data_IF_540078930215
#
_entry.id   IF_540078930215
#
_cell.length_a   1.000
_cell.length_b   1.000
_cell.length_c   1.000
_cell.angle_alpha   90.00
_cell.angle_beta   90.00
_cell.angle_gamma   90.00
#
_symmetry.space_group_name_H-M   'P 1'
#
loop_
_entity.id
_entity.type
_entity.pdbx_description
1 polymer ?
#
# COMPACT_ATOMS: atom_id res chain seq x y z
N UNK A 1 33.10 66.12 -46.21
CA UNK A 1 33.71 66.34 -45.22
C UNK A 1 31.93 66.41 -44.01
N UNK A 2 31.79 65.22 -43.61
CA UNK A 2 30.16 65.46 -42.57
C UNK A 2 30.49 64.59 -41.09
N UNK A 3 31.09 65.71 -40.34
CA UNK A 3 31.38 65.30 -38.63
C UNK A 3 30.28 64.48 -37.85
N UNK A 4 30.42 63.56 -37.71
CA UNK A 4 29.18 62.74 -37.21
C UNK A 4 29.29 62.70 -35.22
N UNK A 5 28.98 63.44 -34.79
CA UNK A 5 28.75 63.70 -33.36
C UNK A 5 27.98 62.66 -32.54
N UNK A 6 28.88 61.84 -32.08
CA UNK A 6 28.80 60.66 -31.21
C UNK A 6 28.14 60.98 -29.66
N UNK A 7 27.12 61.37 -29.53
CA UNK A 7 26.27 61.53 -28.23
C UNK A 7 26.85 60.17 -27.14
N UNK A 8 27.04 60.56 -26.34
CA UNK A 8 27.37 58.93 -24.78
C UNK A 8 26.47 59.73 -24.09
N UNK A 9 25.28 58.68 -24.18
CA UNK A 9 24.37 59.04 -22.95
C UNK A 9 24.81 58.05 -21.94
N UNK A 10 25.13 58.74 -21.17
CA UNK A 10 25.79 58.10 -19.79
C UNK A 10 24.72 57.72 -18.61
N UNK A 11 23.81 56.37 -18.67
CA UNK A 11 22.71 56.21 -17.95
C UNK A 11 23.40 55.56 -16.84
N UNK A 12 23.31 56.59 -15.58
CA UNK A 12 23.51 55.98 -13.83
C UNK A 12 22.87 54.77 -13.79
N UNK A 13 23.00 54.09 -13.96
CA UNK A 13 22.51 52.49 -13.21
C UNK A 13 22.88 52.54 -11.36
N UNK A 14 21.53 52.81 -10.81
CA UNK A 14 21.30 52.70 -9.64
C UNK A 14 21.22 51.44 -9.55
N UNK A 15 21.96 50.62 -8.85
CA UNK A 15 22.18 49.61 -8.49
C UNK A 15 21.65 49.86 -6.65
N UNK A 16 20.18 49.96 -6.35
CA UNK A 16 19.79 49.56 -5.04
C UNK A 16 19.57 48.24 -5.13
N UNK A 17 20.68 48.09 -3.92
CA UNK A 17 20.75 47.37 -3.13
C UNK A 17 19.26 47.49 -2.09
N UNK A 18 18.40 46.59 -2.75
CA UNK A 18 17.23 45.94 -1.69
C UNK A 18 18.11 44.95 -1.35
N UNK A 19 18.39 45.17 0.49
CA UNK A 19 18.27 44.38 0.90
C UNK A 19 16.96 43.71 1.68
N UNK A 20 16.60 43.07 0.99
CA UNK A 20 15.16 42.01 1.43
C UNK A 20 15.71 41.21 2.51
N UNK A 21 15.77 41.64 3.12
CA UNK A 21 15.75 40.90 4.85
C UNK A 21 14.68 39.84 4.74
N UNK A 22 15.24 38.58 3.79
CA UNK A 22 14.25 37.29 4.08
C UNK A 22 14.02 37.08 5.19
N UNK A 23 12.75 37.23 5.71
CA UNK A 23 12.20 37.29 6.94
C UNK A 23 12.34 35.57 6.55
N UNK A 24 12.80 35.16 7.70
CA UNK A 24 12.43 33.18 8.40
C UNK A 24 11.38 33.00 7.97
N UNK A 25 11.32 32.10 7.01
CA UNK A 25 9.82 31.68 6.77
C UNK A 25 9.68 30.02 7.30
N UNK A 26 8.92 29.62 7.81
CA UNK A 26 7.88 30.36 8.50
C UNK A 26 8.30 31.76 9.26
N UNK A 27 7.96 32.94 9.16
CA UNK A 27 7.82 33.89 10.38
C UNK A 27 7.62 33.35 11.76
N UNK A 28 8.29 34.28 12.75
CA UNK A 28 8.04 33.63 14.58
C UNK A 28 6.77 33.55 14.53
N UNK A 29 5.82 34.13 14.52
CA UNK A 29 4.23 33.80 14.84
C UNK A 29 3.87 32.72 13.98
N UNK A 30 3.87 32.38 12.49
CA UNK A 30 3.50 31.44 12.11
C UNK A 30 4.50 29.30 12.39
N UNK A 31 5.59 30.21 12.70
CA UNK A 31 6.13 28.80 13.48
C UNK A 31 5.71 28.56 14.45
N UNK A 32 5.15 29.11 15.87
CA UNK A 32 4.70 29.66 17.00
C UNK A 32 2.86 28.22 16.67
N UNK A 33 2.19 29.22 16.13
CA UNK A 33 1.52 28.37 15.39
C UNK A 33 1.08 27.32 14.66
N UNK A 34 1.92 26.70 13.62
CA UNK A 34 2.36 25.40 13.40
C UNK A 34 2.57 24.28 14.12
N UNK A 35 3.10 24.56 15.24
CA UNK A 35 3.83 24.27 16.06
C UNK A 35 3.00 23.58 17.12
N UNK A 36 1.97 24.69 17.51
CA UNK A 36 0.58 24.72 18.35
C UNK A 36 -0.51 23.73 17.47
N UNK A 37 -0.69 24.04 16.53
CA UNK A 37 -1.35 22.74 15.70
C UNK A 37 -1.20 21.21 15.39
N UNK A 38 0.39 21.39 14.87
CA UNK A 38 1.04 19.89 15.43
C UNK A 38 0.72 19.27 16.82
N UNK A 39 0.69 19.77 17.74
CA UNK A 39 0.54 19.97 19.43
C UNK A 39 -1.04 18.93 19.20
N UNK A 40 -2.00 19.73 18.80
CA UNK A 40 -3.19 19.67 18.67
C UNK A 40 -3.85 18.24 17.65
N UNK A 41 -3.15 18.32 16.47
CA UNK A 41 -3.08 17.04 15.55
C UNK A 41 -2.55 15.77 16.21
N UNK A 42 -1.54 15.72 16.84
CA UNK A 42 -0.78 15.03 17.56
C UNK A 42 -1.87 14.17 18.54
N UNK A 43 -2.97 14.33 18.71
CA UNK A 43 -4.17 14.09 20.00
C UNK A 43 -4.48 13.69 19.06
N UNK A 44 -4.97 13.56 18.08
CA UNK A 44 -6.23 13.24 17.76
C UNK A 44 -5.86 11.41 17.31
N UNK A 45 -6.46 10.61 17.92
CA UNK A 45 -6.45 9.29 17.85
C UNK A 45 -6.52 8.83 16.19
N UNK A 46 -5.71 7.91 15.48
CA UNK A 46 -5.50 7.58 14.31
C UNK A 46 -6.06 6.03 13.74
N UNK A 47 -7.20 5.92 12.70
CA UNK A 47 -7.23 4.35 12.33
C UNK A 47 -6.74 4.33 11.11
N UNK A 48 -5.20 3.35 11.01
CA UNK A 48 -4.68 2.91 10.31
C UNK A 48 -4.95 2.03 9.64
N UNK A 49 -6.06 2.39 8.28
CA UNK A 49 -6.47 1.38 7.42
C UNK A 49 -5.47 0.66 6.29
N UNK A 50 -4.18 0.62 5.97
CA UNK A 50 -3.52 -0.42 5.60
C UNK A 50 -2.20 -0.02 6.10
N UNK A 51 -1.64 -1.40 6.56
CA UNK A 51 -0.37 -1.80 7.17
C UNK A 51 0.08 -2.92 6.91
N UNK A 52 1.11 -3.34 6.56
CA UNK A 52 2.13 -4.73 6.71
C UNK A 52 3.10 -5.03 7.88
N UNK A 53 2.13 -4.65 9.38
CA UNK A 53 2.75 -5.04 10.81
C UNK A 53 2.95 -6.41 10.48
N UNK A 54 4.85 -6.67 11.03
CA UNK A 54 5.56 -7.69 11.28
C UNK A 54 7.29 -7.25 11.27
N UNK A 55 8.01 -8.09 11.86
CA UNK A 55 9.24 -8.46 11.40
C UNK A 55 9.97 -9.07 10.24
N UNK A 56 10.61 -8.33 9.81
CA UNK A 56 11.29 -8.43 8.70
C UNK A 56 11.47 -10.12 8.28
N UNK A 57 11.91 -10.96 9.31
CA UNK A 57 12.10 -12.21 9.40
C UNK A 57 10.63 -13.10 8.69
N UNK A 58 9.93 -12.43 9.41
CA UNK A 58 8.17 -13.26 9.30
C UNK A 58 7.67 -13.38 7.94
N UNK A 59 7.54 -14.71 7.48
CA UNK A 59 7.62 -15.18 6.09
C UNK A 59 6.12 -14.29 5.32
N UNK A 60 5.29 -14.37 6.95
CA UNK A 60 3.41 -13.62 6.07
C UNK A 60 3.58 -12.62 6.50
N UNK A 61 4.53 -11.81 6.83
CA UNK A 61 4.20 -9.94 6.34
C UNK A 61 4.61 -10.09 4.97
N UNK A 62 3.42 -9.38 3.93
CA UNK A 62 3.53 -9.31 2.74
C UNK A 62 3.93 -7.60 2.56
N UNK A 63 5.81 -8.26 2.38
CA UNK A 63 6.69 -6.59 2.09
C UNK A 63 6.92 -6.70 1.22
N UNK A 64 6.75 -6.45 -0.10
CA UNK A 64 7.23 -6.63 -1.39
C UNK A 64 8.42 -5.27 -1.48
N UNK A 65 9.21 -5.35 -0.68
CA UNK A 65 10.29 -4.49 -0.33
C UNK A 65 10.47 -4.03 -2.28
N UNK A 66 10.56 -2.73 -2.19
CA UNK A 66 11.89 -2.04 -3.59
C UNK A 66 12.81 -3.17 -3.94
N UNK A 67 13.29 -3.75 -5.11
CA UNK A 67 14.49 -4.07 -5.23
C UNK A 67 15.62 -3.28 -4.76
N UNK A 68 17.05 -3.65 -4.46
CA UNK A 68 17.71 -2.58 -4.20
C UNK A 68 18.53 -1.42 -5.35
N UNK A 69 17.87 -0.14 -5.18
CA UNK A 69 18.28 0.70 -5.68
C UNK A 69 17.03 1.24 -6.98
N UNK A 70 15.80 0.36 -6.80
CA UNK A 70 14.62 1.60 -7.06
C UNK A 70 13.16 1.99 -6.44
N UNK A 71 13.96 1.66 -4.81
CA UNK A 71 13.08 2.51 -4.16
C UNK A 71 13.21 4.02 -4.26
N UNK A 72 11.68 4.46 -3.75
CA UNK A 72 11.94 6.03 -3.75
C UNK A 72 12.51 6.27 -2.95
N UNK A 73 13.14 7.95 -3.18
CA UNK A 73 14.31 8.25 -2.07
C UNK A 73 14.30 8.27 -0.68
N UNK A 74 12.59 8.59 -0.06
CA UNK A 74 12.18 8.75 1.46
C UNK A 74 11.91 6.77 2.11
N UNK A 75 11.62 5.79 0.61
CA UNK A 75 12.23 4.52 1.03
C UNK A 75 13.27 4.17 1.59
N UNK A 76 14.40 4.78 1.24
CA UNK A 76 15.90 4.28 1.32
C UNK A 76 16.31 4.26 2.89
N UNK A 77 17.39 3.42 3.16
CA UNK A 77 17.98 3.00 4.11
C UNK A 77 18.52 4.57 4.75
N UNK A 78 19.12 5.34 3.90
CA UNK A 78 19.68 6.89 4.28
C UNK A 78 18.61 7.73 3.90
N UNK A 79 17.35 7.69 4.20
CA UNK A 79 16.60 8.77 4.57
C UNK A 79 16.56 9.44 6.04
N UNK A 80 16.88 10.16 6.16
CA UNK A 80 16.87 11.31 7.66
C UNK A 80 15.89 11.13 8.65
N UNK A 81 14.66 11.00 7.61
CA UNK A 81 13.59 10.75 8.61
C UNK A 81 13.43 9.58 9.08
N UNK A 82 14.07 8.30 8.67
CA UNK A 82 13.71 6.86 9.61
C UNK A 82 15.00 6.84 10.56
N UNK A 83 16.08 8.25 10.34
CA UNK A 83 16.95 7.75 11.38
C UNK A 83 15.83 8.95 13.30
N UNK A 84 15.11 10.08 12.38
CA UNK A 84 13.97 10.85 13.24
C UNK A 84 13.23 9.59 13.64
N UNK A 85 12.65 8.57 13.33
CA UNK A 85 11.68 7.88 13.59
C UNK A 85 12.36 7.38 14.37
N UNK A 86 13.84 6.79 14.38
CA UNK A 86 14.24 5.82 15.56
C UNK A 86 14.60 6.10 17.01
N UNK A 87 15.12 7.82 16.50
CA UNK A 87 14.74 8.66 17.60
C UNK A 87 13.95 8.72 18.65
N UNK A 88 12.78 9.02 17.59
CA UNK A 88 11.30 9.34 18.47
C UNK A 88 10.94 8.01 19.02
N UNK A 89 10.67 7.01 18.68
CA UNK A 89 10.52 5.81 19.18
C UNK A 89 11.86 4.81 20.13
N UNK A 90 12.40 5.20 19.83
CA UNK A 90 13.84 3.75 20.34
C UNK A 90 14.55 4.92 20.96
N UNK A 91 14.76 6.13 21.32
CA UNK A 91 16.00 7.21 21.85
C UNK A 91 17.30 6.98 21.26
N UNK A 92 17.56 6.30 20.22
CA UNK A 92 18.47 6.44 18.79
C UNK A 92 19.58 7.33 19.05
N UNK A 93 20.90 7.27 19.84
CA UNK A 93 21.59 9.02 19.99
C UNK A 93 22.68 8.88 18.80
N UNK A 94 22.30 8.38 18.09
CA UNK A 94 22.99 8.60 16.49
C UNK A 94 22.32 9.45 15.56
N UNK A 95 23.67 9.88 14.29
CA UNK A 95 22.85 10.75 13.17
C UNK A 95 22.90 9.78 12.17
N UNK A 96 23.60 8.69 12.02
CA UNK A 96 23.53 8.19 10.40
C UNK A 96 23.67 6.30 11.17
N UNK A 97 23.16 5.75 10.54
CA UNK A 97 23.02 4.12 10.55
C UNK A 97 24.40 3.47 9.63
N UNK A 98 25.87 3.92 10.47
CA UNK A 98 26.77 3.40 10.22
C UNK A 98 26.69 1.85 10.97
N UNK A 99 27.33 0.76 10.35
CA UNK A 99 27.36 -0.51 10.95
C UNK A 99 27.29 -0.60 12.65
N UNK A 100 28.52 -0.20 12.97
CA UNK A 100 28.52 0.27 14.37
C UNK A 100 27.11 0.93 15.34
N UNK A 101 26.59 1.60 14.34
CA UNK A 101 25.76 2.20 15.37
C UNK A 101 24.70 1.72 15.07
N UNK A 102 24.07 1.41 13.93
CA UNK A 102 23.05 0.04 13.87
C UNK A 102 22.46 -1.21 14.59
N UNK A 103 24.01 -1.98 15.45
CA UNK A 103 23.62 -2.62 16.39
C UNK A 103 23.26 -2.18 17.65
N UNK A 104 23.40 -0.52 17.89
CA UNK A 104 22.84 -0.27 18.99
C UNK A 104 21.39 -0.14 19.29
N UNK A 105 20.70 0.11 17.59
CA UNK A 105 19.44 0.13 17.41
C UNK A 105 18.85 -1.10 17.29
N UNK A 106 19.47 -2.04 16.60
CA UNK A 106 18.98 -3.54 16.45
C UNK A 106 18.75 -4.42 18.45
N UNK A 107 19.99 -3.94 19.26
CA UNK A 107 20.37 -4.27 20.93
C UNK A 107 19.27 -3.61 21.39
N UNK A 108 18.67 -1.97 21.21
CA UNK A 108 17.87 -1.86 21.55
C UNK A 108 16.24 -2.25 21.48
N UNK A 109 15.42 -2.60 20.21
CA UNK A 109 14.79 -3.58 20.17
C UNK A 109 14.33 -4.67 20.61
N UNK A 110 15.81 -5.40 20.38
CA UNK A 110 15.27 -6.75 20.72
C UNK A 110 15.38 -6.72 22.60
N UNK A 111 16.06 -5.23 23.38
CA UNK A 111 15.83 -5.23 24.62
C UNK A 111 14.13 -5.43 25.27
N UNK A 112 13.77 -4.24 23.81
CA UNK A 112 12.41 -3.67 23.96
C UNK A 112 11.20 -5.28 23.76
N UNK A 113 11.63 -6.23 23.11
CA UNK A 113 10.59 -6.99 22.35
C UNK A 113 11.09 -8.39 23.59
N UNK A 114 12.55 -8.05 24.60
CA UNK A 114 12.45 -8.94 25.80
C UNK A 114 11.40 -8.30 26.66
N UNK A 115 11.21 -6.95 26.84
CA UNK A 115 10.40 -6.27 28.03
C UNK A 115 8.74 -6.21 27.81
N UNK A 116 8.81 -6.44 26.41
CA UNK A 116 7.41 -6.24 26.16
C UNK A 116 7.09 -7.39 25.32
N UNK A 117 6.40 -8.49 26.08
CA UNK A 117 6.24 -9.93 25.42
C UNK A 117 4.94 -9.86 24.54
N UNK A 118 5.60 -10.47 23.41
CA UNK A 118 4.31 -10.97 22.60
C UNK A 118 3.03 -9.62 21.65
N UNK A 119 2.37 -9.67 21.73
CA UNK A 119 1.59 -8.13 21.52
C UNK A 119 1.84 -6.71 21.96
N UNK A 120 2.08 -6.96 23.22
CA UNK A 120 2.54 -5.35 23.91
C UNK A 120 3.92 -4.57 22.96
N UNK A 121 4.62 -5.51 22.55
CA UNK A 121 5.62 -4.40 21.74
C UNK A 121 4.82 -3.65 20.47
N UNK A 122 4.15 -4.56 20.09
CA UNK A 122 3.32 -3.39 18.51
C UNK A 122 2.36 -2.45 19.43
N UNK A 123 1.73 -2.89 20.41
CA UNK A 123 0.87 -2.06 20.79
C UNK A 123 2.06 -0.65 21.54
N UNK A 124 2.88 -0.91 22.07
CA UNK A 124 3.29 0.32 22.70
C UNK A 124 4.30 0.93 21.42
N UNK A 125 4.40 0.73 20.25
CA UNK A 125 4.53 1.32 19.08
C UNK A 125 3.19 2.01 18.47
N UNK A 126 2.25 1.16 18.88
CA UNK A 126 0.90 1.97 18.53
C UNK A 126 0.63 3.18 19.39
N UNK A 127 0.63 2.78 20.46
CA UNK A 127 0.16 3.99 21.94
C UNK A 127 1.73 5.35 21.78
N UNK A 128 2.36 5.29 21.81
CA UNK A 128 3.72 6.20 20.69
C UNK A 128 3.51 7.02 19.87
N UNK A 129 2.23 6.49 18.77
CA UNK A 129 2.08 7.26 17.68
C UNK A 129 0.52 7.45 17.71
N UNK A 130 -0.15 7.38 18.89
CA UNK A 130 -1.76 7.32 18.82
C UNK A 130 -2.68 6.79 17.66
N UNK A 131 -2.01 5.59 17.35
CA UNK A 131 -2.64 5.04 16.56
C UNK A 131 -3.93 4.09 17.50
N UNK A 132 -5.07 4.39 17.45
CA UNK A 132 -5.64 3.02 17.80
C UNK A 132 -6.06 1.77 17.00
N UNK A 133 -6.13 1.53 15.92
CA UNK A 133 -6.49 0.27 15.51
C UNK A 133 -5.17 0.42 13.86
N UNK A 134 -4.95 -0.85 13.87
CA UNK A 134 -4.21 -0.74 12.84
C UNK A 134 -4.60 -2.41 11.71
N UNK A 135 -5.06 -1.77 10.35
CA UNK A 135 -5.65 -2.76 9.40
C UNK A 135 -4.08 -3.76 8.82
N UNK A 136 -4.26 -5.05 9.44
CA UNK A 136 -2.60 -5.94 9.13
C UNK A 136 -3.04 -6.36 7.62
N UNK A 137 -2.59 -6.09 6.79
CA UNK A 137 -2.46 -6.77 5.43
C UNK A 137 -1.47 -7.70 4.94
N UNK A 138 -1.66 -9.17 5.40
CA UNK A 138 -1.07 -9.89 5.89
C UNK A 138 -1.66 -11.55 5.10
N UNK A 139 -0.91 -12.25 5.20
CA UNK A 139 -0.98 -14.00 4.88
C UNK A 139 -1.68 -14.48 5.62
N UNK A 140 -1.45 -14.43 7.22
CA UNK A 140 -1.84 -14.98 8.26
C UNK A 140 -1.67 -13.76 9.63
N UNK A 141 -2.21 -13.31 10.55
CA UNK A 141 -2.19 -12.95 11.63
C UNK A 141 -0.77 -13.64 12.55
N UNK A 142 -0.48 -12.99 13.26
CA UNK A 142 0.15 -13.58 14.25
C UNK A 142 0.18 -13.28 15.55
N UNK A 143 1.03 -14.30 16.54
CA UNK A 143 0.42 -14.11 18.04
C UNK A 143 0.59 -13.03 18.72
N UNK A 144 2.24 -12.59 18.03
CA UNK A 144 2.22 -11.44 18.47
C UNK A 144 1.96 -9.65 18.15
N UNK A 145 0.62 -9.92 17.41
CA UNK A 145 -0.08 -8.60 17.57
C UNK A 145 -1.72 -8.64 18.04
N UNK A 146 -2.05 -7.83 18.71
CA UNK A 146 -2.85 -8.09 18.94
C UNK A 146 -4.39 -7.89 18.56
N UNK A 147 -5.33 -9.20 18.19
CA UNK A 147 -6.87 -8.98 17.85
C UNK A 147 -7.44 -7.93 17.88
N UNK A 148 -7.23 -7.00 18.96
CA UNK A 148 -8.02 -5.59 19.58
C UNK A 148 -7.59 -4.49 18.52
N UNK A 149 -5.86 -4.59 18.53
CA UNK A 149 -5.13 -3.44 17.80
C UNK A 149 -4.77 -3.52 16.69
N UNK A 150 -5.08 -4.76 16.12
CA UNK A 150 -4.89 -5.40 14.76
C UNK A 150 -6.17 -6.38 14.30
N UNK A 151 -6.52 -5.54 13.01
CA UNK A 151 -7.55 -6.31 12.16
C UNK A 151 -7.02 -7.08 11.36
N UNK A 152 -7.65 -7.82 10.60
CA UNK A 152 -7.09 -8.91 9.22
C UNK A 152 -7.71 -8.50 8.04
N UNK A 153 -6.87 -8.34 7.14
CA UNK A 153 -7.51 -7.90 5.39
C UNK A 153 -5.88 -9.46 5.13
N UNK A 154 -7.11 -10.00 4.04
CA UNK A 154 -6.24 -11.09 3.92
C UNK A 154 -6.05 -11.40 2.08
N UNK A 155 -5.06 -11.67 1.25
CA UNK A 155 -5.47 -11.72 0.01
C UNK A 155 -6.05 -12.97 -0.60
N UNK A 156 -6.37 -12.60 -1.59
CA UNK A 156 -7.63 -13.38 -2.49
C UNK A 156 -7.07 -13.39 -3.87
N UNK A 157 -5.74 -12.57 -4.46
CA UNK A 157 -5.25 -13.11 -5.68
C UNK A 157 -4.53 -14.39 -6.02
N UNK A 158 -4.57 -15.27 -5.25
CA UNK A 158 -3.87 -16.73 -5.29
C UNK A 158 -5.12 -17.32 -6.17
N UNK A 159 -6.19 -16.98 -5.94
CA UNK A 159 -7.38 -17.60 -6.10
C UNK A 159 -7.48 -17.44 -8.33
N UNK A 160 -6.77 -16.57 -8.82
CA UNK A 160 -6.61 -16.42 -9.82
C UNK A 160 -5.37 -17.28 -10.63
N UNK A 161 -4.47 -17.93 -9.70
CA UNK A 161 -3.13 -18.20 -10.28
C UNK A 161 -3.29 -19.94 -9.97
N UNK A 162 -4.18 -20.63 -10.22
CA UNK A 162 -4.34 -22.09 -10.23
C UNK A 162 -4.15 -23.16 -10.72
N UNK A 163 -3.37 -22.83 -12.31
CA UNK A 163 -2.92 -23.39 -12.96
C UNK A 163 -1.39 -23.30 -13.20
N UNK A 164 -0.08 -24.20 -13.79
CA UNK A 164 0.86 -23.99 -14.44
C UNK A 164 1.31 -22.46 -14.86
N UNK A 165 1.85 -21.77 -13.40
CA UNK A 165 2.27 -20.53 -14.14
C UNK A 165 3.92 -20.32 -14.29
N UNK A 166 4.39 -21.43 -14.94
CA UNK A 166 5.82 -21.50 -15.08
C UNK A 166 6.30 -20.16 -16.20
N UNK A 167 5.19 -20.47 -17.37
CA UNK A 167 5.55 -19.11 -18.51
C UNK A 167 5.49 -17.74 -17.74
N UNK A 168 4.68 -16.84 -16.51
CA UNK A 168 4.48 -16.10 -15.59
C UNK A 168 5.76 -15.87 -14.99
N UNK A 169 6.23 -17.21 -14.26
CA UNK A 169 7.18 -16.85 -13.58
C UNK A 169 8.40 -16.41 -14.48
N UNK A 170 8.55 -17.12 -15.53
CA UNK A 170 10.12 -16.83 -16.59
C UNK A 170 9.99 -15.43 -17.05
N UNK A 171 8.60 -14.71 -17.38
CA UNK A 171 8.55 -13.59 -17.96
C UNK A 171 9.62 -12.08 -17.60
N UNK A 172 9.94 -12.32 -16.23
CA UNK A 172 10.44 -11.22 -15.68
C UNK A 172 11.11 -11.52 -14.09
N UNK A 173 12.02 -10.99 -13.44
CA UNK A 173 12.67 -10.92 -12.52
C UNK A 173 11.39 -11.01 -11.21
N UNK A 174 10.96 -9.83 -11.02
CA UNK A 174 9.68 -9.40 -10.83
C UNK A 174 8.68 -10.94 -10.17
N UNK A 175 8.39 -11.12 -11.33
CA UNK A 175 7.31 -12.24 -11.36
C UNK A 175 8.22 -13.92 -11.42
N UNK A 176 9.59 -13.87 -11.71
CA UNK A 176 10.23 -14.89 -10.21
C UNK A 176 10.17 -15.19 -8.99
N UNK A 177 10.01 -13.46 -8.41
CA UNK A 177 9.77 -14.07 -6.94
C UNK A 177 8.43 -14.05 -6.69
N UNK A 178 7.15 -13.13 -7.24
CA UNK A 178 6.08 -12.83 -6.60
C UNK A 178 4.82 -14.12 -7.12
N UNK A 179 5.10 -14.79 -8.05
CA UNK A 179 4.47 -15.51 -8.52
C UNK A 179 4.22 -16.84 -7.62
N UNK A 180 5.75 -17.93 -7.03
CA UNK A 180 5.74 -18.63 -6.04
C UNK A 180 4.95 -18.31 -4.57
N UNK A 181 4.62 -16.98 -4.67
CA UNK A 181 4.09 -16.34 -3.49
C UNK A 181 2.20 -16.39 -3.60
N UNK A 182 2.05 -16.72 -4.49
CA UNK A 182 0.75 -16.79 -5.05
C UNK A 182 0.29 -18.49 -5.38
N UNK A 183 1.19 -19.07 -4.90
CA UNK A 183 1.08 -20.54 -5.57
C UNK A 183 1.13 -21.49 -4.10
N UNK A 184 1.87 -20.58 -3.23
CA UNK A 184 2.23 -21.21 -1.63
C UNK A 184 1.09 -20.60 -0.91
N UNK A 185 0.35 -19.50 -1.15
CA UNK A 185 -0.86 -18.76 -0.66
C UNK A 185 -2.15 -19.91 -1.26
N UNK A 186 -2.46 -20.50 -2.55
CA UNK A 186 -3.31 -21.37 -2.74
C UNK A 186 -3.21 -22.66 -2.50
N UNK A 187 -1.88 -23.24 -1.99
CA UNK A 187 -1.81 -24.31 -1.05
C UNK A 187 -2.02 -24.20 0.42
N UNK A 188 -1.57 -22.97 0.79
CA UNK A 188 -2.52 -22.73 1.88
C UNK A 188 -3.81 -23.16 2.27
N UNK A 189 -4.27 -22.21 1.33
CA UNK A 189 -5.72 -22.18 1.74
C UNK A 189 -6.59 -23.76 0.57
N UNK A 190 -6.12 -24.52 0.03
CA UNK A 190 -6.17 -25.43 0.01
C UNK A 190 -6.22 -26.59 1.09
N UNK A 191 -4.84 -26.67 1.68
CA UNK A 191 -4.62 -27.31 2.91
C UNK A 191 -5.70 -26.95 4.06
N UNK A 192 -6.31 -25.75 3.85
CA UNK A 192 -6.94 -25.30 5.21
C UNK A 192 -8.45 -25.83 4.64
N UNK A 193 -9.23 -25.98 4.12
CA UNK A 193 -10.10 -26.51 3.12
C UNK A 193 -10.06 -28.30 3.17
N UNK A 194 -8.92 -29.07 3.60
CA UNK A 194 -8.67 -30.26 3.40
C UNK A 194 -8.62 -30.93 1.88
N UNK A 195 -8.30 -29.82 0.71
CA UNK A 195 -8.18 -30.15 -0.72
C UNK A 195 -6.65 -30.47 -1.27
N UNK A 196 -6.49 -31.68 -1.31
CA UNK A 196 -5.14 -32.00 -1.87
C UNK A 196 -4.65 -31.86 -3.26
N UNK A 197 -5.71 -31.27 -3.96
CA UNK A 197 -5.65 -31.24 -5.56
C UNK A 197 -6.44 -30.31 -6.11
N UNK A 198 -6.36 -29.73 -6.92
CA UNK A 198 -7.68 -28.72 -7.65
C UNK A 198 -9.05 -29.16 -7.73
N UNK A 199 -10.22 -28.95 -7.14
CA UNK A 199 -11.33 -29.73 -7.33
C UNK A 199 -11.42 -30.06 -9.22
N UNK A 200 -12.37 -31.29 -8.84
CA UNK A 200 -12.43 -31.94 -10.40
C UNK A 200 -13.69 -31.26 -11.45
N UNK A 201 -13.92 -30.29 -11.07
CA UNK A 201 -14.73 -29.08 -12.22
C UNK A 201 -14.90 -27.84 -11.62
N UNK A 202 -15.20 -27.25 -12.20
CA UNK A 202 -15.22 -25.29 -11.84
C UNK A 202 -16.13 -25.01 -11.38
N UNK A 203 -17.39 -25.39 -11.14
CA UNK A 203 -18.55 -25.22 -10.13
C UNK A 203 -17.91 -25.70 -8.68
N UNK A 204 -17.10 -26.71 -8.59
CA UNK A 204 -16.80 -27.43 -6.78
C UNK A 204 -15.43 -26.41 -6.74
N UNK A 205 -14.65 -26.00 -7.65
CA UNK A 205 -13.48 -24.70 -7.54
C UNK A 205 -14.22 -23.66 -7.37
N UNK A 206 -14.93 -22.87 -7.75
CA UNK A 206 -15.60 -22.12 -7.39
C UNK A 206 -16.13 -21.76 -5.93
N UNK A 207 -16.77 -23.40 -5.34
CA UNK A 207 -17.51 -23.28 -3.83
C UNK A 207 -16.21 -23.57 -3.12
N UNK A 208 -15.28 -23.72 -3.31
CA UNK A 208 -13.58 -24.55 -2.73
C UNK A 208 -13.48 -22.86 -2.37
N UNK A 209 -13.07 -21.55 -3.21
CA UNK A 209 -13.01 -20.35 -3.12
C UNK A 209 -14.18 -19.58 -2.29
N UNK A 210 -15.39 -19.73 -2.55
CA UNK A 210 -16.11 -19.24 -1.19
C UNK A 210 -16.18 -19.80 0.15
N UNK A 211 -16.07 -21.12 0.24
CA UNK A 211 -16.09 -21.64 1.70
C UNK A 211 -14.20 -21.22 2.63
N UNK A 212 -13.33 -20.81 1.50
CA UNK A 212 -12.17 -20.32 2.03
C UNK A 212 -12.04 -18.66 2.45
N UNK A 213 -12.95 -18.45 1.35
CA UNK A 213 -13.67 -16.59 1.96
C UNK A 213 -14.51 -16.41 3.20
N UNK A 214 -15.52 -17.43 3.60
CA UNK A 214 -15.84 -17.55 4.67
C UNK A 214 -15.47 -18.24 5.97
N UNK A 215 -14.45 -18.93 5.38
CA UNK A 215 -13.39 -19.74 6.71
C UNK A 215 -12.58 -18.62 7.05
N UNK A 216 -11.38 -17.19 6.41
CA UNK A 216 -11.25 -16.63 6.78
C UNK A 216 -12.00 -15.16 7.44
N UNK A 217 -13.09 -15.11 6.32
CA UNK A 217 -14.19 -14.05 7.60
C UNK A 217 -14.42 -14.27 9.02
N UNK A 218 -14.59 -16.24 9.23
CA UNK A 218 -14.70 -16.67 10.67
C UNK A 218 -13.84 -16.36 11.52
N UNK A 219 -12.40 -16.56 11.15
CA UNK A 219 -10.85 -16.25 11.84
C UNK A 219 -10.34 -14.80 12.07
N UNK A 220 -11.57 -13.81 11.45
CA UNK A 220 -11.30 -12.17 11.80
C UNK A 220 -10.82 -11.78 10.76
N UNK A 221 -11.06 -12.01 9.51
CA UNK A 221 -10.32 -11.17 8.52
C UNK A 221 -11.70 -10.73 8.00
N UNK A 222 -11.38 -8.96 8.11
CA UNK A 222 -12.38 -8.12 7.64
C UNK A 222 -13.05 -7.64 5.98
N UNK A 223 -11.62 -7.75 5.40
CA UNK A 223 -11.91 -7.54 4.21
C UNK A 223 -10.69 -8.18 2.89
N UNK A 224 -10.75 -8.52 1.91
CA UNK A 224 -10.10 -8.93 0.73
C UNK A 224 -9.30 -7.91 0.14
N UNK A 225 -8.28 -8.39 -0.20
CA UNK A 225 -6.81 -7.65 -0.68
C UNK A 225 -6.60 -8.44 -1.73
N UNK A 226 -6.43 -6.98 -3.18
CA UNK A 226 -6.02 -7.84 -4.44
C UNK A 226 -4.42 -7.01 -4.43
N UNK A 227 -3.26 -7.81 -4.68
CA UNK A 227 -2.03 -7.03 -5.25
C UNK A 227 -2.16 -7.41 -6.69
N UNK A 228 -3.39 -7.86 -7.42
CA UNK A 228 -2.98 -8.14 -8.73
C UNK A 228 -2.54 -6.92 -9.71
N UNK A 229 -2.43 -5.85 -9.78
CA UNK A 229 -1.51 -4.89 -9.92
C UNK A 229 0.03 -5.30 -10.61
N UNK A 230 0.79 -6.16 -9.62
CA UNK A 230 1.92 -6.44 -9.79
C UNK A 230 2.02 -7.97 -10.52
N UNK A 231 1.33 -8.56 -11.27
CA UNK A 231 1.08 -9.79 -11.78
C UNK A 231 0.60 -9.44 -13.36
N UNK A 232 -0.65 -8.64 -13.72
CA UNK A 232 -0.93 -8.35 -14.61
C UNK A 232 -2.06 -7.01 -15.14
N UNK A 233 -2.01 -7.03 -16.42
CA UNK A 233 -3.11 -5.42 -16.15
C UNK A 233 -4.27 -5.56 -15.24
N UNK A 234 -4.51 -4.50 -14.80
CA UNK A 234 -5.83 -4.21 -13.95
C UNK A 234 -7.45 -4.28 -14.70
N UNK A 235 -6.93 -3.93 -16.25
CA UNK A 235 -7.74 -4.07 -17.47
C UNK A 235 -8.72 -5.88 -17.12
N UNK A 236 -9.39 -5.55 -16.53
CA UNK A 236 -10.40 -7.22 -16.50
C UNK A 236 -12.01 -6.71 -17.22
N UNK A 237 -11.22 -7.84 -18.12
CA UNK A 237 -12.70 -8.31 -18.89
C UNK A 237 -14.06 -8.83 -18.40
N UNK A 238 -14.85 -9.44 -19.07
CA UNK A 238 -16.33 -10.28 -18.59
C UNK A 238 -16.58 -11.18 -19.56
N UNK A 239 -16.16 -12.10 -19.07
CA UNK A 239 -16.07 -13.30 -20.27
C UNK A 239 -17.58 -14.37 -19.76
N UNK A 240 -18.13 -14.74 -20.31
CA UNK A 240 -19.24 -15.77 -19.79
C UNK A 240 -18.58 -16.75 -18.97
N UNK A 241 -19.56 -17.51 -17.77
CA UNK A 241 -19.16 -18.46 -16.86
C UNK A 241 -18.46 -19.58 -17.90
N UNK A 242 -19.13 -20.18 -19.27
CA UNK A 242 -18.87 -21.02 -19.79
C UNK A 242 -17.19 -21.38 -20.13
N UNK A 243 -16.77 -20.17 -20.75
CA UNK A 243 -15.37 -19.85 -21.39
C UNK A 243 -14.56 -20.27 -20.51
N UNK A 244 -14.59 -19.31 -19.15
CA UNK A 244 -14.21 -19.73 -17.73
C UNK A 244 -13.75 -21.46 -16.88
N UNK A 245 -15.42 -21.97 -16.95
CA UNK A 245 -15.15 -23.26 -17.17
C UNK A 245 -14.62 -24.25 -17.73
N UNK A 246 -14.62 -24.05 -19.22
CA UNK A 246 -13.95 -24.56 -20.56
C UNK A 246 -12.37 -24.86 -20.03
N UNK A 247 -11.92 -23.53 -19.89
CA UNK A 247 -9.93 -23.39 -19.50
C UNK A 247 -9.95 -24.07 -18.00
N UNK A 248 -11.14 -23.94 -17.10
CA UNK A 248 -10.69 -24.45 -15.99
C UNK A 248 -10.54 -25.97 -16.19
N UNK A 249 -11.77 -26.49 -16.75
CA UNK A 249 -11.65 -27.83 -16.78
C UNK A 249 -11.03 -28.31 -17.76
N UNK A 250 -9.79 -27.95 -18.98
CA UNK A 250 -8.91 -28.24 -19.46
C UNK A 250 -7.22 -28.17 -18.94
N UNK A 251 -7.29 -27.11 -17.88
CA UNK A 251 -6.19 -27.03 -17.34
C UNK A 251 -5.82 -27.49 -16.10
N UNK A 252 -6.87 -27.88 -15.01
CA UNK A 252 -7.02 -28.34 -13.49
C UNK A 252 -6.13 -29.80 -13.25
N UNK A 253 -5.77 -30.19 -14.54
CA UNK A 253 -4.63 -31.86 -14.11
C UNK A 253 -3.54 -31.34 -14.79
N UNK A 254 -3.58 -29.95 -15.16
CA UNK A 254 -1.65 -30.18 -15.43
C UNK A 254 -2.21 -28.98 -17.35
N UNK A 255 -1.18 -28.58 -18.09
CA UNK A 255 -0.46 -28.25 -18.98
C UNK A 255 -0.86 -26.74 -18.59
N UNK A 256 -0.12 -25.91 -19.14
CA UNK A 256 0.06 -24.52 -19.28
C UNK A 256 -0.92 -23.72 -20.44
N UNK A 257 -1.79 -22.74 -19.55
CA UNK A 257 -2.61 -21.64 -20.49
C UNK A 257 -1.73 -20.66 -21.38
N UNK A 258 -2.36 -20.60 -22.48
CA UNK A 258 -2.06 -19.40 -23.24
C UNK A 258 -1.98 -17.85 -22.19
N UNK A 259 -1.08 -16.66 -22.82
CA UNK A 259 -1.97 -15.63 -21.86
C UNK A 259 -3.04 -15.69 -21.72
N UNK A 260 -4.25 -15.42 -23.07
CA UNK A 260 -5.21 -14.96 -23.46
C UNK A 260 -6.24 -15.82 -22.74
N UNK A 261 -5.95 -17.12 -22.87
CA UNK A 261 -6.90 -18.03 -21.59
C UNK A 261 -6.42 -17.85 -20.41
N UNK A 262 -5.29 -17.74 -20.06
CA UNK A 262 -5.29 -17.45 -18.78
C UNK A 262 -5.92 -16.33 -18.18
N UNK A 263 -5.75 -15.33 -19.11
CA UNK A 263 -6.64 -13.81 -18.80
C UNK A 263 -7.77 -14.23 -18.75
N UNK A 264 -8.14 -14.79 -19.73
CA UNK A 264 -10.68 -15.18 -19.40
C UNK A 264 -10.27 -15.75 -18.23
N UNK A 265 -9.69 -16.26 -17.84
CA UNK A 265 -10.06 -17.46 -16.66
C UNK A 265 -9.84 -16.36 -15.59
N UNK A 266 -8.74 -15.81 -15.43
CA UNK A 266 -8.97 -14.46 -13.77
C UNK A 266 -9.88 -13.83 -14.21
N UNK A 267 -10.16 -13.33 -15.40
CA UNK A 267 -11.00 -11.86 -15.35
C UNK A 267 -12.71 -12.55 -14.64
N UNK A 268 -13.09 -13.59 -15.00
CA UNK A 268 -14.06 -14.29 -14.68
C UNK A 268 -13.89 -14.37 -12.93
N UNK A 269 -12.46 -15.19 -12.40
CA UNK A 269 -12.51 -15.60 -11.08
C UNK A 269 -12.52 -14.01 -10.20
N UNK A 270 -11.87 -13.45 -11.03
CA UNK A 270 -11.74 -11.54 -10.09
C UNK A 270 -13.37 -11.13 -10.00
N UNK A 271 -14.34 -11.15 -11.29
CA UNK A 271 -15.66 -10.87 -11.02
C UNK A 271 -16.18 -11.54 -9.81
N UNK A 272 -16.15 -12.86 -9.79
CA UNK A 272 -16.80 -13.69 -8.99
C UNK A 272 -16.19 -13.33 -7.56
N UNK A 273 -14.83 -12.77 -7.18
CA UNK A 273 -14.51 -12.96 -5.50
C UNK A 273 -15.28 -11.01 -5.71
N UNK A 274 -15.20 -10.69 -6.60
CA UNK A 274 -16.00 -9.47 -6.23
C UNK A 274 -17.07 -9.38 -5.35
N UNK A 275 -18.15 -10.33 -5.98
CA UNK A 275 -19.31 -10.66 -5.91
C UNK A 275 -19.55 -11.45 -4.48
N UNK A 276 -18.62 -11.97 -4.24
CA UNK A 276 -18.58 -13.01 -3.06
C UNK A 276 -18.29 -11.84 -2.03
N UNK A 277 -17.44 -10.74 -2.35
CA UNK A 277 -16.89 -9.62 -1.07
C UNK A 277 -18.17 -9.33 -0.99
N UNK A 278 -19.11 -8.71 -1.59
CA UNK A 278 -20.32 -8.15 -1.70
C UNK A 278 -21.71 -9.15 -0.95
N UNK A 279 -21.62 -10.53 -1.40
CA UNK A 279 -22.43 -11.48 -1.03
C UNK A 279 -21.98 -11.36 0.81
N UNK A 280 -20.95 -11.24 1.55
CA UNK A 280 -20.42 -11.32 1.78
C UNK A 280 -19.97 -10.68 3.33
N UNK A 281 -20.52 -9.46 2.79
CA UNK A 281 -20.06 -7.68 2.99
C UNK A 281 -18.19 -7.62 3.82
N UNK A 282 -17.81 -8.73 3.08
CA UNK A 282 -16.41 -8.48 3.06
C UNK A 282 -16.05 -7.02 1.83
N UNK A 283 -15.35 -5.76 2.36
CA UNK A 283 -14.72 -4.66 1.57
C UNK A 283 -13.91 -5.60 0.77
N UNK A 284 -14.17 -5.05 -0.30
CA UNK A 284 -12.45 -5.19 -1.55
C UNK A 284 -11.66 -4.24 -1.69
N UNK A 285 -10.45 -4.27 -1.25
CA UNK A 285 -9.53 -3.73 -1.25
C UNK A 285 -8.49 -3.68 -2.57
N UNK A 286 -8.71 -2.82 -3.25
CA UNK A 286 -7.64 -3.49 -4.76
C UNK A 286 -6.51 -2.52 -4.68
N UNK A 287 -5.09 -3.15 -4.54
CA UNK A 287 -4.00 -2.07 -5.18
C UNK A 287 -3.94 -1.44 -6.25
N UNK A 288 -4.07 0.20 -6.48
CA UNK A 288 -3.92 0.51 -7.55
C UNK A 288 -2.57 1.74 -7.76
N UNK A 289 -2.42 1.80 -9.37
CA UNK A 289 -1.74 2.56 -9.61
C UNK A 289 0.19 1.57 -9.03
N UNK A 290 0.34 3.05 -8.37
CA UNK A 290 2.03 3.14 -7.61
C UNK A 290 2.32 1.79 -7.23
N UNK A 291 3.63 1.05 -7.52
CA UNK A 291 3.91 0.01 -6.83
C UNK A 291 5.67 -0.16 -6.87
N UNK A 292 6.00 -1.42 -6.85
CA UNK A 292 7.62 -1.15 -6.90
C UNK A 292 7.94 -2.46 -7.50
N UNK A 293 9.15 -2.67 -8.13
CA UNK A 293 9.64 -3.90 -9.04
C UNK A 293 9.96 -3.05 -9.97
N UNK A 294 11.40 -3.48 -11.11
CA UNK A 294 11.84 -3.27 -11.92
C UNK A 294 10.83 -3.16 -13.24
N UNK A 295 9.94 -3.80 -13.18
CA UNK A 295 8.80 -4.40 -14.17
C UNK A 295 7.73 -4.16 -14.32
N UNK A 296 6.81 -3.21 -13.23
CA UNK A 296 5.92 -2.49 -12.75
C UNK A 296 5.45 -1.97 -13.99
N UNK A 297 4.23 -1.81 -13.95
CA UNK A 297 3.83 -0.77 -15.07
C UNK A 297 2.79 -0.33 -14.64
N UNK A 298 2.73 1.39 -14.51
CA UNK A 298 1.80 2.27 -14.19
C UNK A 298 0.71 2.25 -15.23
N UNK A 299 0.94 2.24 -16.36
CA UNK A 299 -0.36 1.97 -17.33
C UNK A 299 -1.21 0.54 -16.87
N UNK A 300 -0.74 -0.42 -16.96
CA UNK A 300 -1.30 -1.15 -16.72
C UNK A 300 -2.14 -1.80 -15.58
N UNK A 301 -1.46 -1.09 -14.47
CA UNK A 301 -1.44 -0.98 -13.18
C UNK A 301 -2.75 0.28 -12.42
N UNK A 302 -3.09 1.00 -13.68
CA UNK A 302 -3.81 2.16 -13.20
C UNK A 302 -5.11 2.22 -12.78
N UNK A 303 -5.76 2.96 -12.18
CA UNK A 303 -6.65 2.56 -11.12
C UNK A 303 -8.23 2.75 -12.05
N UNK A 304 -8.19 3.93 -13.60
CA UNK A 304 -8.62 3.84 -14.26
C UNK A 304 -9.38 2.79 -14.97
N UNK A 305 -8.48 2.21 -15.50
CA UNK A 305 -8.67 0.26 -16.06
C UNK A 305 -10.04 -0.35 -14.76
N UNK A 306 -9.90 -0.05 -13.69
CA UNK A 306 -10.62 -0.66 -12.93
C UNK A 306 -12.46 -0.07 -13.24
N UNK A 307 -12.53 1.33 -13.83
CA UNK A 307 -13.69 1.43 -14.03
C UNK A 307 -14.86 1.06 -15.02
N UNK A 308 -15.02 0.10 -15.27
CA UNK A 308 -15.85 -0.92 -15.95
C UNK A 308 -16.14 -1.82 -14.74
N UNK A 309 -15.47 -2.53 -14.08
CA UNK A 309 -15.79 -2.80 -12.56
C UNK A 309 -16.55 -2.14 -11.72
N UNK A 310 -15.83 -0.93 -11.56
CA UNK A 310 -16.79 0.17 -10.62
C UNK A 310 -18.18 0.41 -10.89
N UNK A 311 -18.30 0.62 -12.29
CA UNK A 311 -19.72 0.78 -13.17
C UNK A 311 -20.37 -0.42 -12.83
N UNK A 312 -19.94 -1.24 -12.53
CA UNK A 312 -21.05 -2.56 -13.25
C UNK A 312 -22.10 -2.29 -12.24
N UNK A 313 -23.63 -2.80 -12.54
CA UNK A 313 -24.46 -2.78 -11.69
C UNK A 313 -24.82 -3.71 -10.58
N UNK A 314 -23.90 -4.79 -10.84
CA UNK A 314 -23.93 -6.55 -10.51
C UNK A 314 -23.26 -6.12 -9.02
N UNK A 315 -21.96 -5.15 -8.95
CA UNK A 315 -21.23 -5.24 -7.78
C UNK A 315 -22.06 -3.48 -6.78
N UNK A 316 -22.67 -3.14 -7.04
CA UNK A 316 -23.44 -2.07 -6.03
C UNK A 316 -23.99 -2.14 -5.07
N UNK A 317 -23.91 -3.30 -4.32
CA UNK A 317 -23.65 -3.92 -2.96
C UNK A 317 -22.34 -4.62 -2.18
N UNK A 318 -20.70 -4.58 -3.42
CA UNK A 318 -19.88 -4.77 -2.76
C UNK A 318 -18.72 -3.51 -2.58
N UNK A 319 -18.78 -3.31 -1.61
CA UNK A 319 -17.94 -1.73 -1.18
C UNK A 319 -15.97 -1.90 -1.60
N UNK A 320 -15.68 -0.86 -2.37
CA UNK A 320 -14.43 -0.86 -3.02
C UNK A 320 -13.39 0.09 -1.91
N UNK A 321 -12.11 -0.25 -1.62
CA UNK A 321 -11.57 0.49 -1.21
C UNK A 321 -10.17 0.63 -2.14
N UNK A 322 -9.92 1.59 -2.71
CA UNK A 322 -8.79 1.72 -3.56
C UNK A 322 -7.50 2.65 -2.79
N UNK A 323 -6.87 0.89 -2.95
CA UNK A 323 -5.21 1.04 -1.61
C UNK A 323 -4.30 2.28 -2.89
N UNK A 324 -3.80 3.02 -1.76
CA UNK A 324 -3.22 4.13 -2.41
C UNK A 324 -3.96 5.23 -3.45
N UNK A 325 -4.74 5.23 -3.40
CA UNK A 325 -5.61 6.42 -3.75
C UNK A 325 -5.25 6.73 -5.56
N UNK A 326 -4.95 5.49 -6.18
CA UNK A 326 -4.42 5.92 -7.86
C UNK A 326 -2.89 6.86 -8.07
N UNK A 327 -2.13 6.79 -7.03
CA UNK A 327 -1.20 7.94 -6.79
C UNK A 327 -0.44 7.22 -8.41
N UNK A 328 0.49 7.57 -8.73
CA UNK A 328 -0.03 9.28 -8.81
C UNK A 328 -0.86 10.17 -9.94
N UNK A 329 -1.75 9.33 -9.77
CA UNK A 329 -3.38 9.86 -10.91
C UNK A 329 -4.25 10.26 -9.78
N UNK A 330 -3.85 10.23 -8.24
CA UNK A 330 -4.72 10.91 -7.11
C UNK A 330 -5.88 11.51 -7.34
N UNK A 331 -5.64 12.68 -8.43
CA UNK A 331 -6.27 14.03 -8.73
C UNK A 331 -7.51 13.88 -9.76
N UNK A 332 -7.31 12.33 -10.47
CA UNK A 332 -8.49 11.94 -11.13
C UNK A 332 -9.15 11.13 -10.82
N UNK A 333 -8.16 10.04 -9.99
CA UNK A 333 -9.06 9.02 -9.24
C UNK A 333 -10.24 9.24 -8.00
N UNK A 334 -9.59 10.41 -7.63
CA UNK A 334 -10.83 10.63 -6.30
C UNK A 334 -11.94 11.18 -7.07
N UNK A 335 -12.36 11.40 -8.06
CA UNK A 335 -13.94 11.15 -8.98
C UNK A 335 -14.29 9.99 -8.82
N UNK A 336 -13.45 8.75 -8.83
CA UNK A 336 -14.34 7.51 -8.75
C UNK A 336 -14.90 7.46 -7.57
N UNK A 337 -14.89 8.15 -6.52
CA UNK A 337 -15.09 8.28 -5.05
C UNK A 337 -16.81 8.58 -5.20
N UNK A 338 -17.22 9.39 -6.30
CA UNK A 338 -18.58 9.87 -6.55
C UNK A 338 -19.33 8.67 -6.62
N UNK A 339 -19.06 7.46 -6.69
CA UNK A 339 -19.73 6.13 -6.33
C UNK A 339 -19.78 5.99 -5.40
N UNK A 340 -21.26 5.67 -4.85
CA UNK A 340 -21.83 5.42 -3.36
C UNK A 340 -20.80 4.20 -2.68
N UNK A 341 -20.56 3.26 -3.16
CA UNK A 341 -19.85 1.83 -2.76
C UNK A 341 -18.46 1.86 -2.90
N UNK A 342 -17.81 3.19 -3.41
CA UNK A 342 -16.19 3.39 -3.85
C UNK A 342 -15.48 4.37 -2.30
N UNK A 343 -14.29 3.75 -1.93
CA UNK A 343 -13.69 4.54 -1.17
C UNK A 343 -12.33 4.96 -1.47
N UNK A 344 -11.82 5.91 -1.45
CA UNK A 344 -9.91 6.29 -1.50
C UNK A 344 -9.27 5.69 -0.51
N UNK A 345 -8.03 5.84 -0.31
CA UNK A 345 -6.63 5.03 0.52
C UNK A 345 -5.91 5.58 0.44
N UNK A 346 -5.11 6.42 1.19
CA UNK A 346 -4.18 7.67 1.10
C UNK A 346 -2.76 7.17 1.24
N UNK A 347 -2.38 5.61 1.79
CA UNK A 347 -1.39 5.21 2.25
C UNK A 347 -0.18 4.91 0.79
N UNK A 348 0.76 4.81 1.10
CA UNK A 348 2.07 4.57 0.44
C UNK A 348 2.39 6.43 0.03
N UNK A 349 1.17 7.11 -0.29
CA UNK A 349 1.25 8.88 -0.37
C UNK A 349 2.10 9.55 0.26
N UNK A 350 2.08 9.17 1.75
CA UNK A 350 2.42 9.72 2.68
C UNK A 350 4.30 9.12 3.02
N UNK A 351 4.60 8.06 2.39
CA UNK A 351 5.84 7.42 2.28
C UNK A 351 6.48 8.22 1.47
N UNK A 352 5.92 8.09 -0.40
CA UNK A 352 6.65 8.63 -0.81
C UNK A 352 7.07 9.91 -1.74
N UNK A 353 6.01 10.57 -0.73
CA UNK A 353 5.31 12.14 -1.32
C UNK A 353 6.16 12.89 -0.04
N UNK A 354 7.18 14.20 0.20
CA UNK A 354 7.05 15.02 0.94
C UNK A 354 5.49 15.42 1.81
N UNK A 355 5.45 15.70 2.87
CA UNK A 355 4.32 16.37 3.17
C UNK A 355 3.75 17.47 2.80
N UNK A 356 4.29 18.01 1.94
CA UNK A 356 4.23 19.65 1.24
C UNK A 356 3.17 19.18 -0.24
N UNK A 357 3.35 18.15 -0.69
CA UNK A 357 3.23 17.31 -2.42
C UNK A 357 1.71 16.35 -1.35
N UNK A 358 1.93 16.03 -0.60
CA UNK A 358 0.73 14.80 -0.24
C UNK A 358 -0.41 15.85 0.90
N UNK A 359 0.26 16.71 1.24
CA UNK A 359 -0.91 17.84 1.63
C UNK A 359 -1.86 18.49 0.55
N UNK A 360 -1.57 19.10 -0.62
CA UNK A 360 -1.91 19.20 -1.87
C UNK A 360 -3.14 18.20 -2.14
N UNK A 361 -2.38 16.99 -2.50
CA UNK A 361 -3.98 15.64 -2.57
C UNK A 361 -4.77 15.86 -1.22
N UNK A 362 -4.10 15.71 -0.56
CA UNK A 362 -5.77 15.42 0.80
C UNK A 362 -6.39 16.26 1.04
N UNK A 363 -6.05 17.34 1.14
CA UNK A 363 -6.62 18.71 0.57
C UNK A 363 -7.83 18.75 -0.43
N UNK A 364 -7.44 18.57 -1.72
CA UNK A 364 -8.46 18.51 -2.79
C UNK A 364 -8.69 17.24 -2.66
N UNK A 365 -8.82 16.14 -1.49
CA UNK A 365 -9.84 14.93 -1.75
C UNK A 365 -10.95 15.25 -0.37
N UNK A 366 -9.94 15.64 0.76
CA UNK A 366 -11.21 16.32 1.83
C UNK A 366 -12.12 17.58 1.02
N UNK A 367 -11.55 18.13 0.38
CA UNK A 367 -12.61 19.18 -0.18
C UNK A 367 -13.51 18.79 -1.39
N UNK A 368 -13.86 17.75 -1.77
CA UNK A 368 -14.31 16.92 -2.46
C UNK A 368 -15.38 15.71 -2.01
N UNK A 369 -14.57 14.99 -1.41
CA UNK A 369 -15.51 13.74 -0.82
C UNK A 369 -14.72 13.79 0.50
N UNK A 370 -15.19 14.13 1.35
CA UNK A 370 -14.76 14.00 2.91
C UNK A 370 -14.87 12.65 3.64
N UNK A 371 -15.83 12.19 3.27
CA UNK A 371 -16.91 10.89 3.61
C UNK A 371 -16.06 9.52 2.93
N UNK A 372 -15.11 9.98 1.83
CA UNK A 372 -14.75 8.64 0.55
C UNK A 372 -13.57 8.92 1.39
N UNK A 373 -12.85 9.37 2.06
CA UNK A 373 -11.02 9.08 2.42
C UNK A 373 -10.76 8.18 3.79
N UNK A 374 -10.24 7.14 3.35
CA UNK A 374 -9.49 6.53 4.41
C UNK A 374 -8.05 7.24 4.94
N UNK A 375 -7.32 7.01 5.74
CA UNK A 375 -5.70 6.93 5.90
C UNK A 375 -4.95 5.60 6.12
N UNK A 376 -4.14 5.26 5.66
CA UNK A 376 -3.49 4.43 6.27
C UNK A 376 -1.81 4.67 5.69
N UNK A 377 -0.84 3.74 6.59
CA UNK A 377 0.34 4.23 7.01
C UNK A 377 1.26 3.58 6.08
N UNK A 378 0.62 2.31 4.95
CA UNK A 378 1.46 1.24 4.43
C UNK A 378 2.82 0.79 5.51
N UNK A 379 2.81 0.77 5.84
CA UNK A 379 3.74 0.61 7.00
C UNK A 379 4.55 -1.28 6.69
N UNK A 380 5.79 -0.89 6.46
CA UNK A 380 6.52 -2.33 6.10
C UNK A 380 7.85 -2.45 6.75
N UNK A 381 8.09 -3.75 7.59
CA UNK A 381 9.75 -3.89 7.38
C UNK A 381 10.83 -3.69 6.29
N UNK A 382 11.32 -2.60 6.58
CA UNK A 382 12.39 -2.40 5.42
C UNK A 382 14.08 -3.76 5.33
N UNK A 383 13.88 -3.65 6.63
CA UNK A 383 15.06 -4.51 6.92
C UNK A 383 15.22 -4.89 8.30
N UNK A 384 16.59 -5.47 8.65
CA UNK A 384 16.83 -5.83 10.73
C UNK A 384 17.09 -4.40 11.34
N UNK A 385 17.09 -3.80 10.59
CA UNK A 385 17.39 -2.35 11.58
C UNK A 385 16.37 -1.27 11.61
N UNK A 386 15.91 -1.41 10.41
CA UNK A 386 14.85 -0.35 10.04
C UNK A 386 13.56 -1.46 9.73
N UNK A 387 12.47 -1.37 11.07
CA UNK A 387 11.36 -1.98 10.87
C UNK A 387 10.45 -1.31 10.32
N UNK A 388 9.14 -2.35 10.70
CA UNK A 388 7.69 -1.78 10.69
C UNK A 388 7.66 -0.42 11.29
N UNK A 389 8.18 -0.39 12.44
CA UNK A 389 7.98 0.54 13.82
C UNK A 389 8.51 2.19 12.43
N UNK A 390 9.65 2.00 12.78
CA UNK A 390 10.23 3.55 11.79
C UNK A 390 9.13 3.72 10.46
N UNK A 391 8.93 2.80 9.84
CA UNK A 391 7.79 2.91 8.87
C UNK A 391 6.62 4.04 9.28
N UNK A 392 5.72 2.72 10.22
CA UNK A 392 4.46 3.56 11.11
C UNK A 392 5.15 5.26 11.28
N UNK A 393 5.87 5.62 12.32
CA UNK A 393 6.39 6.58 12.08
C UNK A 393 6.13 7.53 11.48
N UNK A 394 6.99 7.24 9.88
CA UNK A 394 7.22 7.96 9.00
C UNK A 394 5.96 8.08 8.28
N UNK A 395 4.67 7.40 8.30
CA UNK A 395 3.41 8.18 7.30
C UNK A 395 2.88 8.40 8.84
N UNK A 396 2.57 8.24 9.81
CA UNK A 396 2.33 8.92 10.76
C UNK A 396 2.46 10.47 10.67
N UNK A 397 3.79 10.66 10.50
CA UNK A 397 4.11 12.22 10.80
C UNK A 397 4.34 12.72 9.73
N UNK A 398 4.20 12.46 8.29
CA UNK A 398 3.79 13.07 7.01
C UNK A 398 2.39 13.16 7.32
N UNK A 399 1.22 12.84 7.44
CA UNK A 399 0.17 12.60 7.66
C UNK A 399 -0.10 14.19 8.64
N UNK A 400 0.56 14.06 9.44
CA UNK A 400 -0.14 15.13 10.62
C UNK A 400 0.62 16.30 10.47
N UNK A 401 1.64 16.29 9.54
CA UNK A 401 2.35 17.59 8.82
C UNK A 401 1.99 18.22 7.57
N UNK A 402 1.08 17.49 6.61
CA UNK A 402 0.08 17.70 5.53
C UNK A 402 -1.12 18.42 6.02
N UNK A 403 -1.69 17.89 7.17
CA UNK A 403 -2.90 18.28 7.92
C UNK A 403 -2.67 19.42 8.57
#
# INVERSE_FOLDING_TARGET
>A
MRLALRLCLVIPLFVGLCCAQSRPYPGPDLQQTYNRLLVEIGKIPMFDHHAHPGFSEDPDVDAMASPPGSAAFRERDNNPELIAAAKALFGYPYNDLSPEHSKWLVQKKAELKKQYHGPAYFDMILDKLNIEQSVANRAMMADYLDPKRFVWVFFADSFMWPFDNSQMRARNTDQEVFIPLQEKMLHRFMQQEGVSKLPGNFGDYLSFVSRTLEDNQKKGGIAMKFEVAYFRSTKFGDPPREQAESIYNKYMNGGVPSPEEYKTFQDYVFRFLIQEGGRLHLPVHIHSAVGVGDYFSLSESGIMNLENILRDPRYTGTTFVMIHGGYPFEREAIWLSARKNVYMESSYQEIVMYPSEFKRSLKEWLETFPDKITFGTDCFPYNEVLGAEESYWLGVQSARMAL
#
